data_IF_613951739829
#
_entry.id   IF_613951739829
#
_cell.length_a   1.000
_cell.length_b   1.000
_cell.length_c   1.000
_cell.angle_alpha   90.00
_cell.angle_beta   90.00
_cell.angle_gamma   90.00
#
_symmetry.space_group_name_H-M   'P 1'
#
loop_
_entity.id
_entity.type
_entity.pdbx_description
1 polymer ?
#
# COMPACT_ATOMS: atom_id res chain seq x y z
N UNK A 1 -7.89 7.52 -21.58
CA UNK A 1 -6.54 8.20 -20.74
C UNK A 1 -6.62 7.63 -19.09
N UNK A 2 -5.87 7.49 -18.90
CA UNK A 2 -5.84 7.23 -17.10
C UNK A 2 -5.84 8.53 -16.75
N UNK A 3 -6.71 8.29 -15.60
CA UNK A 3 -6.26 9.70 -15.05
C UNK A 3 -5.74 8.99 -13.50
N UNK A 4 -5.04 8.15 -12.94
CA UNK A 4 -4.38 7.77 -12.12
C UNK A 4 -3.10 7.99 -11.60
N UNK A 5 -2.48 7.32 -10.68
CA UNK A 5 -1.10 7.75 -10.34
C UNK A 5 -0.57 5.85 -11.08
N UNK A 6 1.24 6.40 -11.04
CA UNK A 6 1.49 4.74 -11.05
C UNK A 6 2.77 5.42 -10.70
N UNK A 7 3.20 3.70 -9.77
CA UNK A 7 3.95 3.43 -8.88
C UNK A 7 5.43 4.00 -9.81
N UNK A 8 6.09 4.89 -8.89
CA UNK A 8 7.53 4.84 -9.32
C UNK A 8 8.42 3.44 -8.70
N UNK A 9 8.68 2.55 -9.86
CA UNK A 9 9.16 1.10 -9.25
C UNK A 9 10.65 0.78 -10.16
N UNK A 10 10.55 1.54 -11.16
CA UNK A 10 11.83 1.33 -12.62
C UNK A 10 13.45 1.10 -11.78
N UNK A 11 13.31 1.43 -10.45
CA UNK A 11 14.72 1.83 -9.99
C UNK A 11 15.02 0.14 -9.03
N UNK A 12 13.67 -0.72 -8.98
CA UNK A 12 14.35 -1.66 -8.34
C UNK A 12 14.29 -2.96 -9.17
N UNK A 13 14.02 -2.83 -10.57
CA UNK A 13 13.80 -3.87 -11.46
C UNK A 13 15.42 -4.84 -10.92
N UNK A 14 16.37 -4.34 -10.81
CA UNK A 14 17.43 -5.28 -10.49
C UNK A 14 17.09 -5.82 -9.14
N UNK A 15 16.73 -5.33 -8.02
CA UNK A 15 16.99 -5.59 -6.82
C UNK A 15 16.44 -7.09 -6.54
N UNK A 16 16.06 -7.76 -7.17
CA UNK A 16 15.48 -9.14 -6.73
C UNK A 16 14.32 -9.09 -5.88
N UNK A 17 13.61 -8.48 -6.46
CA UNK A 17 11.83 -7.81 -6.14
C UNK A 17 10.80 -8.28 -6.75
N UNK A 18 9.64 -8.44 -6.39
CA UNK A 18 8.40 -9.08 -7.46
C UNK A 18 7.82 -8.01 -7.60
N UNK A 19 7.49 -7.27 -8.77
CA UNK A 19 6.94 -6.13 -9.25
C UNK A 19 5.57 -6.22 -9.91
N UNK A 20 4.36 -5.84 -10.30
CA UNK A 20 3.39 -5.65 -11.13
C UNK A 20 2.96 -4.30 -11.45
N UNK A 21 2.17 -4.31 -10.61
CA UNK A 21 1.65 -2.42 -10.57
C UNK A 21 2.46 -1.69 -9.25
N UNK A 22 2.91 -2.51 -8.73
CA UNK A 22 3.30 -1.62 -7.05
C UNK A 22 4.32 -3.33 -6.80
N UNK A 23 5.41 -2.56 -6.05
CA UNK A 23 6.01 -3.52 -5.27
C UNK A 23 5.17 -5.09 -4.43
N UNK A 24 5.08 -6.24 -5.27
CA UNK A 24 4.89 -7.11 -4.05
C UNK A 24 5.00 -7.33 -3.13
N UNK A 25 3.95 -7.24 -2.09
CA UNK A 25 4.52 -7.71 -0.68
C UNK A 25 3.43 -8.57 0.23
N UNK A 26 3.82 -8.99 0.96
CA UNK A 26 3.39 -10.33 2.46
C UNK A 26 2.61 -8.89 3.37
N UNK A 27 1.70 -9.60 4.57
CA UNK A 27 1.20 -8.53 5.08
C UNK A 27 2.11 -7.62 6.00
N UNK A 28 3.11 -8.48 6.18
CA UNK A 28 4.29 -7.32 6.22
C UNK A 28 4.96 -6.49 6.01
N UNK A 29 4.52 -6.63 5.05
CA UNK A 29 4.90 -5.23 3.78
C UNK A 29 6.56 -5.84 3.69
N UNK A 30 6.85 -7.20 3.65
CA UNK A 30 8.10 -7.43 3.16
C UNK A 30 7.99 -7.87 1.90
N UNK A 31 9.03 -7.55 1.24
CA UNK A 31 8.83 -8.48 -0.60
C UNK A 31 9.45 -9.28 -0.55
N UNK A 32 9.32 -10.08 -1.89
CA UNK A 32 9.91 -11.21 -1.93
C UNK A 32 11.76 -11.41 -1.54
N UNK A 33 12.01 -9.99 -1.74
CA UNK A 33 13.59 -9.73 -1.03
C UNK A 33 13.59 -9.87 0.48
N UNK A 34 14.24 -10.98 1.11
CA UNK A 34 13.69 -10.83 2.82
C UNK A 34 14.43 -9.70 3.33
N UNK A 35 15.39 -9.16 2.66
CA UNK A 35 15.99 -7.73 3.03
C UNK A 35 15.60 -6.39 2.94
N UNK A 36 14.00 -6.71 1.91
CA UNK A 36 13.68 -5.12 1.41
C UNK A 36 11.98 -5.01 2.26
N UNK A 37 11.27 -4.15 2.64
CA UNK A 37 10.84 -3.79 2.97
C UNK A 37 9.83 -2.75 1.60
N UNK A 38 8.42 -2.67 1.75
CA UNK A 38 7.71 -1.56 1.21
C UNK A 38 7.04 -1.06 1.58
N UNK A 39 7.03 0.78 1.65
CA UNK A 39 5.45 0.93 2.55
C UNK A 39 5.01 2.31 1.27
N UNK A 40 3.22 2.67 1.97
CA UNK A 40 3.02 3.77 0.64
C UNK A 40 2.31 3.58 -0.65
N UNK A 41 2.34 3.76 -1.36
CA UNK A 41 1.53 4.23 -2.92
C UNK A 41 2.12 2.71 -3.82
N UNK A 42 3.57 2.97 -3.18
CA UNK A 42 4.16 1.91 -3.98
C UNK A 42 4.25 0.18 -3.55
N UNK A 43 3.57 0.19 -2.35
CA UNK A 43 2.79 -1.07 -2.04
C UNK A 43 1.92 -1.73 -2.53
N UNK A 44 1.69 -2.84 -3.09
CA UNK A 44 0.84 -3.82 -3.59
C UNK A 44 1.02 -5.06 -2.77
N UNK A 45 -0.16 -4.96 -1.95
CA UNK A 45 -0.31 -6.20 -0.30
C UNK A 45 -1.16 -7.08 -0.59
N UNK A 46 -0.24 -8.22 -0.28
CA UNK A 46 -1.31 -10.06 -0.40
C UNK A 46 -2.29 -9.84 0.57
N UNK A 47 -3.65 -9.99 -0.04
CA UNK A 47 -4.87 -9.88 0.55
C UNK A 47 -5.43 -11.53 0.51
N UNK A 48 -5.10 -12.32 1.86
CA UNK A 48 -5.85 -13.95 1.70
C UNK A 48 -7.49 -13.99 1.52
N UNK A 49 -7.75 -13.23 2.10
CA UNK A 49 -9.52 -12.32 1.60
C UNK A 49 -9.51 -12.80 0.85
N UNK A 50 -9.37 -11.64 -0.27
CA UNK A 50 -9.33 -11.66 -1.58
C UNK A 50 -8.70 -12.56 -2.60
N UNK A 51 -7.82 -13.02 -1.92
CA UNK A 51 -6.98 -14.11 -2.77
C UNK A 51 -6.13 -13.33 -3.98
N UNK A 52 -5.74 -12.45 -4.15
CA UNK A 52 -5.37 -11.05 -4.41
C UNK A 52 -4.62 -10.16 -4.09
N UNK A 53 -3.70 -9.31 -4.81
CA UNK A 53 -2.74 -8.12 -4.22
C UNK A 53 -3.69 -6.76 -4.48
N UNK A 54 -3.48 -6.31 -3.73
CA UNK A 54 -4.04 -5.01 -3.19
C UNK A 54 -3.78 -3.15 -3.45
N UNK A 55 -4.17 -2.65 -3.91
CA UNK A 55 -3.52 -1.24 -2.78
C UNK A 55 -4.11 -0.45 -1.77
N UNK A 56 -3.47 0.23 -1.00
CA UNK A 56 -4.20 0.85 0.32
C UNK A 56 -4.13 2.31 -0.16
N UNK A 57 -4.60 3.39 -0.24
CA UNK A 57 -4.00 4.68 -0.37
C UNK A 57 -4.67 5.57 0.50
N UNK A 58 -4.69 6.82 0.82
CA UNK A 58 -4.88 7.81 1.45
C UNK A 58 -3.65 8.14 2.98
N UNK A 59 -3.35 9.15 3.63
CA UNK A 59 -2.60 9.47 4.18
C UNK A 59 -2.44 8.67 5.76
N UNK A 60 -3.63 8.35 6.42
CA UNK A 60 -3.78 7.10 7.38
C UNK A 60 -3.20 5.83 7.77
N UNK A 61 -3.27 5.29 5.84
CA UNK A 61 -2.55 3.52 5.68
C UNK A 61 -1.20 4.30 5.19
N UNK A 62 -0.82 5.09 4.19
CA UNK A 62 0.16 4.82 4.03
C UNK A 62 1.30 5.54 5.08
N UNK A 63 0.93 6.51 6.08
CA UNK A 63 1.72 6.69 7.73
C UNK A 63 1.70 5.31 8.33
N UNK A 64 0.38 4.51 8.55
CA UNK A 64 0.64 3.45 9.32
C UNK A 64 1.44 2.11 8.65
N UNK A 65 1.47 1.92 7.22
CA UNK A 65 2.28 1.06 6.18
C UNK A 65 4.00 1.61 6.78
N UNK A 66 4.25 3.09 7.22
CA UNK A 66 5.48 3.09 6.88
C UNK A 66 6.01 3.12 8.69
N UNK A 67 5.16 2.97 9.49
CA UNK A 67 5.51 2.08 10.99
C UNK A 67 5.37 0.63 11.24
N UNK A 68 4.73 -0.07 9.94
CA UNK A 68 5.05 -1.24 10.64
C UNK A 68 6.04 -1.95 9.79
N UNK A 69 6.48 -1.06 8.60
CA UNK A 69 7.21 -1.95 7.75
C UNK A 69 8.62 -1.42 8.70
N UNK A 70 9.12 0.29 9.24
CA UNK A 70 9.90 0.08 10.38
C UNK A 70 10.10 -1.19 11.74
N UNK A 71 8.97 -1.52 12.20
CA UNK A 71 9.16 -2.50 13.21
C UNK A 71 9.55 -3.85 12.71
N UNK A 72 8.78 -4.10 11.72
CA UNK A 72 9.53 -5.33 10.66
C UNK A 72 10.67 -5.69 10.26
N UNK A 73 11.13 -4.21 9.80
CA UNK A 73 12.29 -4.26 9.51
C UNK A 73 13.40 -4.38 10.55
N UNK A 74 12.92 -4.06 11.80
CA UNK A 74 13.91 -3.87 13.01
C UNK A 74 13.72 -5.40 13.59
N UNK A 75 12.90 -6.58 12.98
CA UNK A 75 12.67 -7.94 13.79
C UNK A 75 11.27 -7.94 14.37
N UNK A 76 10.44 -7.06 14.22
CA UNK A 76 8.84 -7.82 14.49
C UNK A 76 8.59 -7.95 13.29
N UNK A 77 7.17 -8.59 13.49
CA UNK A 77 6.32 -9.51 12.49
C UNK A 77 4.74 -8.97 12.41
N UNK A 78 4.55 -7.97 12.56
CA UNK A 78 3.21 -7.31 12.88
C UNK A 78 2.70 -7.35 11.13
N UNK A 79 1.53 -7.91 11.05
CA UNK A 79 0.57 -7.47 10.03
C UNK A 79 0.87 -5.83 9.96
N UNK A 80 0.34 -5.58 8.42
CA UNK A 80 -0.27 -4.22 7.86
C UNK A 80 -1.73 -4.21 8.18
N UNK A 81 -2.71 -3.44 8.89
CA UNK A 81 -4.23 -3.44 8.79
C UNK A 81 -5.00 -2.04 8.60
N UNK A 82 -5.27 -2.53 7.51
CA UNK A 82 -6.09 -0.66 7.17
C UNK A 82 -6.95 -0.11 8.07
N UNK A 83 -6.56 1.25 7.73
CA UNK A 83 -7.42 2.67 9.11
C UNK A 83 -8.47 3.02 7.95
N UNK A 84 -9.03 2.83 8.49
CA UNK A 84 -10.48 3.43 8.32
C UNK A 84 -11.25 3.41 6.90
N UNK A 85 -12.10 4.16 6.28
CA UNK A 85 -13.02 3.43 5.22
C UNK A 85 -12.56 4.02 3.98
N UNK A 86 -12.44 3.17 3.02
CA UNK A 86 -11.63 3.12 1.81
C UNK A 86 -12.53 3.53 0.74
N UNK A 87 -14.03 3.95 1.22
CA UNK A 87 -15.17 4.30 0.30
C UNK A 87 -15.19 5.21 -0.30
N UNK A 88 -14.93 5.26 -1.48
CA UNK A 88 -15.04 6.47 -2.49
C UNK A 88 -16.82 6.63 -3.48
N UNK A 89 -17.13 7.68 -2.79
CA UNK A 89 -18.49 7.45 -3.38
C UNK A 89 -18.71 9.47 -3.97
N UNK A 90 -20.24 9.38 -4.65
CA UNK A 90 -20.54 10.26 -5.13
C UNK A 90 -21.97 11.04 -4.05
N UNK A 91 -21.50 11.89 -3.29
CA UNK A 91 -22.90 12.48 -3.25
C UNK A 91 -24.27 12.81 -3.69
N UNK A 92 -25.66 13.43 -3.53
CA UNK A 92 -26.26 13.39 -3.81
C UNK A 92 -26.27 14.81 -4.85
N UNK A 93 -25.59 15.66 -3.99
CA UNK A 93 -24.92 16.94 -4.90
C UNK A 93 -23.17 16.86 -5.89
N UNK A 94 -23.37 15.59 -6.48
CA UNK A 94 -22.22 15.37 -6.88
C UNK A 94 -20.86 15.80 -6.68
N UNK A 95 -20.87 15.56 -5.28
CA UNK A 95 -19.59 15.71 -4.86
C UNK A 95 -18.83 14.69 -4.57
N UNK A 96 -17.36 14.06 -4.89
CA UNK A 96 -16.86 13.18 -4.91
C UNK A 96 -16.36 13.24 -2.85
N UNK A 97 -16.58 12.55 -2.08
CA UNK A 97 -16.31 12.31 -0.98
C UNK A 97 -15.01 10.80 -1.04
N UNK A 98 -13.71 11.25 -0.46
CA UNK A 98 -12.94 10.43 -0.68
C UNK A 98 -11.67 10.58 0.90
N UNK A 99 -11.46 9.56 1.57
CA UNK A 99 -10.63 9.14 3.08
C UNK A 99 -8.97 9.75 1.88
N UNK A 100 -8.87 9.75 0.58
CA UNK A 100 -7.74 10.17 0.54
C UNK A 100 -6.70 11.83 0.96
N UNK A 101 -7.66 12.60 0.92
CA UNK A 101 -7.45 13.82 1.49
C UNK A 101 -7.63 13.73 2.65
N UNK A 102 -7.97 13.23 3.82
CA UNK A 102 -7.49 13.24 5.30
C UNK A 102 -7.08 12.98 5.74
N UNK A 103 -6.12 14.39 6.29
CA UNK A 103 -5.21 14.33 7.21
C UNK A 103 -5.04 14.63 8.60
N UNK A 104 -4.59 14.53 9.53
CA UNK A 104 -4.42 15.69 10.72
C UNK A 104 -4.43 16.95 10.82
#
# INVERSE_FOLDING_TARGET
PFCGLVPSVEFMLSSGVDIERGLLVNPQLRTTNERIWAAGDVCQIWSAEENAYRFYYGWNNVRAMGEVAARNMTGEEEPFVSIGDEDLYVDKSGHINSPFWQHD
#
